data_IF_383163715745
#
_entry.id   IF_383163715745
#
_cell.length_a   1.000
_cell.length_b   1.000
_cell.length_c   1.000
_cell.angle_alpha   90.00
_cell.angle_beta   90.00
_cell.angle_gamma   90.00
#
_symmetry.space_group_name_H-M   'P 1'
#
loop_
_entity.id
_entity.type
_entity.pdbx_description
1 polymer ?
#
# COMPACT_ATOMS: atom_id res chain seq x y z
N UNK A 1 -6.63 18.88 -10.77
CA UNK A 1 -6.99 17.86 -10.41
C UNK A 1 -8.87 18.10 -10.08
N UNK A 2 -9.59 17.24 -10.33
CA UNK A 2 -11.03 16.78 -10.46
C UNK A 2 -11.08 15.68 -9.54
N UNK A 3 -12.02 15.95 -8.44
CA UNK A 3 -12.32 14.71 -7.42
C UNK A 3 -12.94 13.88 -8.16
N UNK A 4 -12.45 12.21 -8.15
CA UNK A 4 -13.42 11.09 -8.15
C UNK A 4 -14.18 10.58 -7.22
N UNK A 5 -15.41 11.04 -7.28
CA UNK A 5 -16.18 10.48 -6.30
C UNK A 5 -17.11 9.04 -6.78
N UNK A 6 -16.50 8.71 -7.99
CA UNK A 6 -16.89 7.69 -8.56
C UNK A 6 -17.52 6.18 -7.08
N UNK A 7 -18.40 5.29 -7.75
CA UNK A 7 -18.44 4.36 -6.70
C UNK A 7 -17.36 3.31 -6.64
N UNK A 8 -16.44 3.53 -8.15
CA UNK A 8 -15.55 2.32 -8.17
C UNK A 8 -14.11 2.67 -7.39
N UNK A 9 -13.96 4.02 -7.24
CA UNK A 9 -12.84 4.85 -6.32
C UNK A 9 -13.32 4.80 -5.16
N UNK A 10 -14.50 5.28 -4.95
CA UNK A 10 -14.96 4.30 -3.52
C UNK A 10 -14.32 3.83 -2.75
N UNK A 11 -15.02 2.70 -3.44
CA UNK A 11 -14.96 0.91 -3.17
C UNK A 11 -13.66 0.40 -3.28
N UNK A 12 -12.55 0.80 -3.81
CA UNK A 12 -11.48 0.24 -3.54
C UNK A 12 -10.08 0.83 -2.64
N UNK A 13 -10.78 2.56 -2.79
CA UNK A 13 -10.31 3.08 -0.84
C UNK A 13 -10.78 2.49 0.13
N UNK A 14 -11.96 2.22 0.13
CA UNK A 14 -12.49 1.68 2.00
C UNK A 14 -12.07 -0.18 1.31
N UNK A 15 -11.81 -0.54 0.81
CA UNK A 15 -11.14 -1.77 0.49
C UNK A 15 -9.82 -2.51 0.94
N UNK A 16 -8.75 -1.31 0.31
CA UNK A 16 -7.30 -1.70 0.83
C UNK A 16 -7.47 -0.58 1.66
N UNK A 17 -7.90 0.50 2.29
CA UNK A 17 -7.80 1.18 3.34
C UNK A 17 -8.60 -0.22 5.11
N UNK A 18 -9.61 -0.76 4.60
CA UNK A 18 -9.96 -1.90 5.32
C UNK A 18 -8.69 -3.20 5.62
N UNK A 19 -8.21 -3.51 4.43
CA UNK A 19 -7.25 -4.67 4.27
C UNK A 19 -6.07 -4.05 5.46
N UNK A 20 -5.62 -2.66 4.98
CA UNK A 20 -4.34 -2.20 5.52
C UNK A 20 -4.66 -1.96 6.74
N UNK A 21 -5.87 -1.15 7.47
CA UNK A 21 -6.27 -1.67 8.64
C UNK A 21 -5.64 -2.84 9.78
N UNK A 22 -6.73 -3.79 9.36
CA UNK A 22 -6.42 -5.13 9.58
C UNK A 22 -4.80 -5.74 9.50
N UNK A 23 -4.35 -5.48 8.36
CA UNK A 23 -2.73 -5.82 8.50
C UNK A 23 -1.69 -5.07 9.29
N UNK A 24 -1.96 -3.91 9.94
CA UNK A 24 -1.69 -3.01 10.60
C UNK A 24 -1.81 -3.62 12.18
N UNK A 25 -2.91 -3.92 12.56
CA UNK A 25 -3.06 -4.23 13.84
C UNK A 25 -2.66 -5.54 13.93
N UNK A 26 -2.15 -6.50 13.13
CA UNK A 26 -1.82 -7.87 13.14
C UNK A 26 -0.30 -7.44 13.20
N UNK A 27 0.10 -6.57 12.22
CA UNK A 27 1.74 -6.18 12.41
C UNK A 27 2.31 -5.79 13.61
N UNK A 28 1.65 -4.86 14.31
CA UNK A 28 1.46 -4.54 15.99
C UNK A 28 1.40 -5.38 16.63
N UNK A 29 0.33 -6.05 16.77
CA UNK A 29 -0.06 -6.75 17.84
C UNK A 29 1.03 -8.35 18.06
N UNK A 30 0.91 -9.24 17.07
CA UNK A 30 1.25 -10.24 16.62
C UNK A 30 2.73 -10.47 15.93
N UNK A 31 3.37 -9.02 15.49
CA UNK A 31 4.68 -9.06 14.47
C UNK A 31 4.76 -9.88 13.61
N UNK A 32 3.69 -9.88 12.89
CA UNK A 32 3.36 -11.03 12.21
C UNK A 32 2.09 -10.97 11.35
N UNK A 33 2.09 -10.74 10.00
CA UNK A 33 0.65 -10.94 8.78
C UNK A 33 1.46 -12.15 8.19
N UNK A 34 0.46 -13.25 8.60
CA UNK A 34 0.61 -14.89 7.86
C UNK A 34 0.25 -14.74 5.99
N UNK A 35 0.39 -15.57 5.25
CA UNK A 35 0.65 -15.35 4.05
C UNK A 35 -0.69 -15.21 3.84
N UNK A 36 -1.44 -16.37 4.28
CA UNK A 36 -3.07 -16.96 4.60
C UNK A 36 -3.70 -15.49 4.63
N UNK A 37 -3.54 -14.31 5.24
CA UNK A 37 -4.03 -13.00 5.38
C UNK A 37 -3.92 -12.45 4.09
N UNK A 38 -2.47 -12.29 3.74
CA UNK A 38 -2.57 -11.50 2.52
C UNK A 38 -2.56 -12.07 1.03
N UNK A 39 -2.80 -13.49 0.88
CA UNK A 39 -3.55 -13.99 -0.05
C UNK A 39 -5.21 -13.82 -0.10
N UNK A 40 -5.85 -13.80 1.28
CA UNK A 40 -7.21 -13.61 1.06
C UNK A 40 -7.40 -12.25 0.78
N UNK A 41 -6.53 -11.49 1.93
CA UNK A 41 -7.18 -9.74 1.36
C UNK A 41 -6.56 -9.15 0.08
N UNK A 42 -5.61 -10.12 -0.96
CA UNK A 42 -5.47 -9.69 -2.54
C UNK A 42 -6.40 -10.32 -3.02
N UNK A 43 -7.20 -11.42 -2.81
CA UNK A 43 -8.03 -11.56 -3.61
C UNK A 43 -9.55 -11.36 -3.68
N UNK A 44 -9.68 -10.83 -1.96
CA UNK A 44 -10.70 -9.83 -1.88
C UNK A 44 -11.10 -8.71 -2.57
N UNK A 45 -9.47 -8.17 -2.32
CA UNK A 45 -9.24 -6.69 -3.52
C UNK A 45 -9.62 -6.41 -4.45
N UNK A 46 -8.96 -7.89 -5.28
CA UNK A 46 -8.57 -7.99 -6.31
C UNK A 46 -10.34 -8.31 -7.26
N UNK A 47 -11.12 -8.60 -6.29
CA UNK A 47 -12.67 -9.36 -7.03
C UNK A 47 -13.49 -8.04 -6.37
N UNK A 48 -13.22 -7.39 -5.56
CA UNK A 48 -13.94 -5.61 -5.66
C UNK A 48 -13.59 -4.71 -7.06
N UNK A 49 -12.19 -4.83 -7.20
CA UNK A 49 -11.28 -4.17 -8.29
C UNK A 49 -11.76 -4.48 -9.71
N UNK A 50 -12.49 -5.50 -9.84
CA UNK A 50 -12.91 -6.40 -10.94
C UNK A 50 -14.41 -6.27 -11.02
N UNK A 51 -15.18 -6.41 -9.76
CA UNK A 51 -16.40 -5.97 -10.11
C UNK A 51 -16.82 -4.61 -10.22
N UNK A 52 -15.86 -3.51 -9.65
CA UNK A 52 -16.29 -2.18 -9.85
C UNK A 52 -16.02 -1.74 -11.06
N UNK A 53 -15.16 -2.75 -12.15
CA UNK A 53 -14.47 -2.11 -13.26
C UNK A 53 -13.12 -1.29 -12.81
N UNK A 54 -13.12 -0.97 -12.20
CA UNK A 54 -11.87 -0.26 -11.70
C UNK A 54 -10.30 -0.49 -12.13
N UNK A 55 -9.91 -1.80 -12.19
CA UNK A 55 -9.12 -1.78 -13.01
C UNK A 55 -8.89 -1.68 -14.77
N UNK A 56 -10.15 -2.13 -15.17
CA UNK A 56 -10.61 -1.93 -16.56
C UNK A 56 -9.97 -0.22 -17.03
N UNK A 57 -10.96 0.49 -16.01
CA UNK A 57 -10.92 2.14 -16.48
C UNK A 57 -9.07 2.66 -16.27
N UNK A 58 -8.40 1.76 -15.50
CA UNK A 58 -7.20 2.45 -14.78
C UNK A 58 -6.31 1.24 -15.00
N UNK A 59 -6.29 0.85 -16.71
CA UNK A 59 -5.23 -0.37 -16.55
C UNK A 59 -3.99 0.25 -16.75
N UNK A 60 -3.26 1.21 -17.19
CA UNK A 60 -2.13 1.77 -17.13
C UNK A 60 -1.23 2.13 -16.27
N UNK A 61 -2.11 2.56 -15.19
CA UNK A 61 -2.10 2.92 -13.81
C UNK A 61 -1.33 1.26 -13.12
N UNK A 62 -2.29 0.85 -12.80
CA UNK A 62 -2.27 -0.50 -12.20
C UNK A 62 -0.98 -1.11 -12.58
N UNK A 63 -0.89 -1.48 -13.99
CA UNK A 63 0.66 -2.37 -14.58
C UNK A 63 1.68 -1.53 -14.36
N UNK A 64 1.46 -0.33 -14.70
CA UNK A 64 3.12 0.49 -14.59
C UNK A 64 3.27 0.60 -12.52
N UNK A 65 1.80 0.47 -11.77
CA UNK A 65 2.03 -0.03 -10.59
C UNK A 65 3.40 -1.33 -9.97
N UNK A 66 2.49 -2.63 -10.93
CA UNK A 66 2.87 -3.61 -10.73
C UNK A 66 4.65 -3.61 -11.11
N UNK A 67 4.62 -3.25 -12.31
CA UNK A 67 6.17 -3.25 -13.13
C UNK A 67 7.24 -2.28 -12.05
N UNK A 68 7.00 -1.28 -11.51
CA UNK A 68 7.72 -0.74 -10.81
C UNK A 68 8.08 -1.59 -9.34
N UNK A 69 6.81 -1.69 -8.15
CA UNK A 69 6.39 -1.52 -7.40
C UNK A 69 6.79 -3.72 -7.00
N UNK A 70 6.54 -4.48 -7.80
CA UNK A 70 7.20 -5.69 -7.36
C UNK A 70 9.11 -5.96 -7.70
N UNK A 71 9.38 -5.19 -8.65
CA UNK A 71 11.10 -5.48 -8.81
C UNK A 71 11.47 -4.95 -7.47
N UNK A 72 11.49 -3.72 -6.81
CA UNK A 72 11.36 -2.70 -5.96
C UNK A 72 11.22 -3.54 -4.36
N UNK A 73 10.17 -4.11 -4.24
CA UNK A 73 9.57 -5.06 -2.95
C UNK A 73 10.67 -6.11 -3.10
N UNK A 74 11.26 -6.84 -3.95
CA UNK A 74 11.96 -7.73 -4.23
C UNK A 74 13.71 -7.67 -3.82
N UNK A 75 13.59 -6.58 -4.09
CA UNK A 75 15.18 -5.64 -3.86
C UNK A 75 15.18 -5.13 -2.60
N UNK A 76 13.98 -4.92 -1.93
CA UNK A 76 14.00 -4.40 -0.44
C UNK A 76 14.06 -5.30 0.29
N UNK A 77 13.13 -6.47 -0.28
CA UNK A 77 13.35 -7.90 0.52
C UNK A 77 14.74 -8.34 0.53
N UNK A 78 15.57 -8.68 -0.30
CA UNK A 78 16.87 -8.87 -0.48
C UNK A 78 17.73 -8.31 0.33
N UNK A 79 17.66 -6.83 0.38
CA UNK A 79 18.31 -6.25 1.05
C UNK A 79 18.46 -6.22 2.30
N UNK A 80 17.08 -6.88 2.92
CA UNK A 80 16.71 -7.01 4.39
C UNK A 80 15.93 -5.51 4.75
N UNK A 81 15.78 -4.46 3.94
CA UNK A 81 15.14 -2.99 4.39
C UNK A 81 13.74 -3.56 4.56
N UNK A 82 13.23 -4.46 4.47
CA UNK A 82 11.03 -5.18 4.62
C UNK A 82 11.33 -6.26 4.94
N UNK A 83 10.45 -6.87 5.72
CA UNK A 83 9.76 -8.25 5.88
C UNK A 83 9.38 -8.87 4.57
N UNK A 84 9.32 -10.12 4.44
CA UNK A 84 8.75 -10.71 3.33
C UNK A 84 7.30 -10.75 3.62
N UNK A 85 6.70 -9.85 4.84
CA UNK A 85 5.02 -9.66 4.92
C UNK A 85 4.89 -8.43 4.23
N UNK A 86 5.62 -7.76 4.58
CA UNK A 86 5.65 -6.34 4.26
C UNK A 86 5.60 -6.37 2.56
N UNK A 87 6.66 -6.74 2.22
CA UNK A 87 6.78 -7.34 0.11
C UNK A 87 5.61 -7.18 -0.22
N UNK A 88 4.93 -8.29 0.58
CA UNK A 88 4.04 -8.52 -0.25
C UNK A 88 2.53 -8.40 -0.28
N UNK A 89 2.45 -7.59 0.94
CA UNK A 89 1.52 -6.12 1.06
C UNK A 89 1.89 -5.01 0.28
N UNK A 90 2.67 -4.51 -0.41
CA UNK A 90 3.10 -4.05 -0.94
C UNK A 90 2.60 -4.31 -2.12
N UNK A 91 2.80 -4.97 -2.86
CA UNK A 91 2.58 -5.88 -4.19
C UNK A 91 0.95 -5.68 -4.42
N UNK A 92 0.04 -6.58 -3.02
CA UNK A 92 -1.54 -6.35 -3.24
C UNK A 92 -1.88 -5.14 -3.20
N UNK A 93 -0.70 -3.95 -2.58
CA UNK A 93 -1.42 -2.49 -2.88
C UNK A 93 -1.26 -2.27 -3.91
N UNK A 94 -0.16 -2.26 -4.67
CA UNK A 94 -0.21 -1.98 -6.01
C UNK A 94 -0.96 -2.11 -6.79
N UNK A 95 -1.22 -3.70 -6.81
CA UNK A 95 -2.12 -4.43 -7.68
C UNK A 95 -3.78 -3.59 -7.27
N UNK A 96 -4.11 -3.43 -6.03
CA UNK A 96 -5.74 -3.08 -5.73
C UNK A 96 -6.03 -1.73 -5.62
N UNK A 97 -5.16 -0.74 -5.09
CA UNK A 97 -4.83 0.84 -5.47
C UNK A 97 -3.65 1.20 -5.50
N UNK A 98 -3.21 1.66 -6.98
CA UNK A 98 -1.85 1.74 -7.00
C UNK A 98 -1.68 2.91 -7.32
N UNK A 99 -2.53 3.92 -6.84
CA UNK A 99 -2.54 5.42 -6.94
C UNK A 99 -3.86 6.15 -6.02
N UNK A 100 -3.66 7.59 -6.17
CA UNK A 100 -4.79 8.76 -5.51
C UNK A 100 -6.29 7.99 -6.03
N UNK A 101 -7.02 7.15 -5.48
CA UNK A 101 -8.28 6.84 -5.75
C UNK A 101 -9.61 8.18 -5.54
N UNK A 102 -9.16 9.00 -4.64
CA UNK A 102 -9.98 10.00 -4.84
C UNK A 102 -9.93 11.46 -6.12
N UNK A 103 -9.04 11.26 -6.82
CA UNK A 103 -8.31 12.24 -7.65
C UNK A 103 -8.11 11.71 -9.26
N UNK A 104 -8.62 12.46 -9.89
CA UNK A 104 -8.11 12.19 -11.27
C UNK A 104 -7.35 12.74 -11.60
N UNK A 105 -6.00 11.85 -11.97
CA UNK A 105 -4.56 12.47 -13.10
C UNK A 105 -4.43 12.08 -14.12
N UNK A 106 -4.03 13.17 -14.84
CA UNK A 106 -4.08 13.18 -16.58
C UNK A 106 -2.82 12.08 -16.69
N UNK A 107 -2.08 12.17 -16.22
CA UNK A 107 -0.39 11.37 -16.05
C UNK A 107 -0.34 9.46 -15.41
N UNK A 108 -1.14 9.20 -15.86
CA UNK A 108 -1.25 8.03 -14.84
C UNK A 108 0.34 7.52 -14.35
N UNK A 109 0.93 6.98 -15.44
CA UNK A 109 2.51 6.60 -14.65
C UNK A 109 3.06 7.13 -13.52
N UNK A 110 2.74 8.73 -13.88
CA UNK A 110 3.38 9.41 -12.97
C UNK A 110 2.93 9.19 -11.23
N UNK A 111 1.73 9.08 -11.56
CA UNK A 111 0.66 8.85 -10.41
C UNK A 111 1.25 7.73 -9.43
N UNK A 112 1.06 6.42 -10.34
CA UNK A 112 1.71 5.57 -9.43
C UNK A 112 2.85 5.78 -9.22
N UNK A 113 4.13 5.97 -9.68
CA UNK A 113 5.25 6.13 -9.20
C UNK A 113 5.15 6.82 -8.17
N UNK A 114 5.07 7.94 -8.29
CA UNK A 114 4.88 9.17 -6.88
C UNK A 114 4.09 8.60 -5.57
N UNK A 115 2.59 8.25 -6.17
CA UNK A 115 1.80 7.27 -5.28
C UNK A 115 2.60 6.21 -4.26
N UNK A 116 3.16 5.42 -4.73
CA UNK A 116 3.68 4.22 -4.70
C UNK A 116 5.40 4.63 -3.95
N UNK A 117 6.20 5.59 -4.20
CA UNK A 117 7.08 6.28 -3.73
C UNK A 117 7.10 6.25 -2.26
N UNK A 118 5.99 7.21 -2.70
CA UNK A 118 5.19 8.19 -1.40
C UNK A 118 5.31 7.29 0.02
N UNK A 119 4.46 6.15 -0.07
CA UNK A 119 4.31 5.13 0.50
C UNK A 119 4.94 4.01 1.13
N UNK A 120 6.18 3.76 0.22
CA UNK A 120 7.70 2.99 0.88
C UNK A 120 8.38 4.36 1.23
N UNK A 121 8.34 5.53 1.14
CA UNK A 121 9.47 6.71 1.53
C UNK A 121 8.69 6.70 3.29
N UNK A 122 6.96 6.91 3.38
CA UNK A 122 6.94 7.03 4.75
C UNK A 122 6.76 5.61 4.96
N UNK A 123 6.91 4.56 4.84
CA UNK A 123 7.19 3.07 5.90
C UNK A 123 8.69 2.61 6.50
N UNK A 124 9.34 2.99 5.23
CA UNK A 124 10.78 3.04 5.48
C UNK A 124 11.06 4.04 6.70
N UNK A 125 11.00 5.56 6.38
CA UNK A 125 11.19 6.30 7.57
C UNK A 125 10.67 5.84 9.07
N UNK A 126 9.37 5.90 8.52
CA UNK A 126 8.54 5.78 9.72
C UNK A 126 9.07 4.78 10.97
N UNK A 127 9.82 3.57 10.47
CA UNK A 127 9.93 2.13 10.57
C UNK A 127 11.52 2.85 11.32
N UNK A 128 12.62 3.57 10.12
CA UNK A 128 13.71 3.80 10.93
C UNK A 128 13.47 5.07 12.47
N UNK A 129 12.40 5.84 12.07
CA UNK A 129 12.33 6.89 13.51
C UNK A 129 11.61 5.72 14.56
N UNK A 130 10.89 4.80 14.24
CA UNK A 130 10.72 4.12 15.45
C UNK A 130 11.75 3.19 15.76
N UNK A 131 12.31 2.66 15.06
CA UNK A 131 13.80 1.67 15.77
C UNK A 131 14.89 2.78 16.22
N UNK A 132 14.61 3.93 15.93
CA UNK A 132 15.67 4.91 16.92
C UNK A 132 15.13 5.69 17.80
N UNK A 133 13.46 5.33 18.42
CA UNK A 133 13.35 6.04 18.90
C UNK A 133 13.06 4.77 20.05
N UNK A 134 13.03 3.58 19.84
CA UNK A 134 12.69 2.68 20.76
C UNK A 134 13.73 2.19 21.48
N UNK A 135 14.54 2.14 22.78
CA UNK A 135 15.06 1.68 23.64
C UNK A 135 15.54 0.57 23.28
N UNK A 136 16.85 -0.04 22.72
CA UNK A 136 17.52 -1.22 22.37
C UNK A 136 17.22 -2.45 22.99
N UNK A 137 16.32 -2.94 24.05
CA UNK A 137 16.07 -4.00 24.42
C UNK A 137 15.21 -4.97 24.16
N UNK A 138 14.19 -4.58 22.75
CA UNK A 138 13.39 -5.80 22.37
C UNK A 138 13.86 -5.81 20.75
N UNK A 139 14.51 -6.63 20.40
CA UNK A 139 15.37 -7.55 19.02
C UNK A 139 13.47 -7.72 18.42
N UNK A 140 12.63 -7.04 18.22
CA UNK A 140 11.66 -7.15 17.44
C UNK A 140 12.01 -5.88 16.32
N UNK A 141 11.60 -6.63 15.48
CA UNK A 141 11.65 -5.78 13.99
C UNK A 141 10.33 -4.86 13.79
N UNK A 142 10.36 -3.85 13.48
CA UNK A 142 9.92 -2.37 13.45
C UNK A 142 8.28 -3.16 12.72
N UNK A 143 7.14 -2.62 13.08
CA UNK A 143 6.25 -2.94 12.31
C UNK A 143 6.26 -2.00 11.09
N UNK A 144 5.85 -2.37 9.96
CA UNK A 144 6.08 -1.84 8.94
C UNK A 144 4.62 -1.18 8.48
N UNK A 145 3.98 -1.86 8.06
CA UNK A 145 2.89 -1.99 7.75
C UNK A 145 1.56 -0.62 8.01
N UNK A 146 1.75 -0.53 9.61
CA UNK A 146 1.01 0.91 10.56
C UNK A 146 1.69 2.14 9.45
N UNK A 147 2.44 2.18 9.11
CA UNK A 147 3.47 3.20 8.44
C UNK A 147 2.96 3.48 7.21
N UNK A 148 2.84 2.14 6.61
CA UNK A 148 2.31 1.97 4.94
C UNK A 148 0.66 2.79 5.03
N UNK A 149 0.55 2.45 6.24
CA UNK A 149 -1.47 2.89 6.40
C UNK A 149 -1.18 4.12 6.55
N UNK A 150 -0.43 5.00 7.21
CA UNK A 150 -0.16 6.51 6.94
C UNK A 150 0.03 6.84 5.90
N UNK A 151 1.13 6.39 5.48
CA UNK A 151 1.43 6.85 3.99
C UNK A 151 0.33 7.10 2.92
N UNK A 152 -0.63 5.86 2.62
CA UNK A 152 -1.80 5.68 2.33
C UNK A 152 -2.92 6.81 2.72
N UNK A 153 -2.97 7.20 4.03
CA UNK A 153 -4.24 8.04 4.25
C UNK A 153 -3.61 9.41 4.37
N UNK A 154 -2.34 9.80 4.47
CA UNK A 154 -2.16 11.03 4.44
C UNK A 154 -2.03 11.36 2.86
N UNK A 155 -1.69 10.28 1.87
CA UNK A 155 -1.55 10.51 0.29
C UNK A 155 -2.90 10.93 -0.10
N UNK A 156 -4.25 10.36 0.18
CA UNK A 156 -5.77 10.28 -0.01
C UNK A 156 -5.81 11.92 0.44
N UNK A 157 -6.03 12.28 1.59
CA UNK A 157 -5.61 14.09 2.13
C UNK A 157 -4.80 14.89 1.83
N UNK A 158 -3.67 14.78 1.36
CA UNK A 158 -3.11 15.52 0.71
C UNK A 158 -3.53 15.76 -0.98
N UNK A 159 -4.11 14.86 -1.48
CA UNK A 159 -4.74 14.94 -2.97
C UNK A 159 -6.21 15.66 -3.07
N UNK A 160 -6.93 15.47 -1.56
CA UNK A 160 -8.21 16.31 -1.89
C UNK A 160 -8.00 17.38 -1.36
N UNK A 161 -6.82 17.84 -0.98
CA UNK A 161 -6.86 19.29 -0.88
C UNK A 161 -5.74 20.54 -1.53
#
# INVERSE_FOLDING_TARGET
MVLDLSFASIMSFLAIMALLLIYSVLDYRDRRVTNEFVIIGGIVGGIILILTGHFTSNIVLHLTALLFVVPLAYILFRLGSIGGADAKVLVVLSFVSPGVELVICDEPVLEAIIALGWELVVMLLGGYFYWRVRKKNEASTPPLIPFLLVGYLALQVIAVF
#
